data_IF_675293316377
#
_entry.id   IF_675293316377
#
_cell.length_a   1.000
_cell.length_b   1.000
_cell.length_c   1.000
_cell.angle_alpha   90.00
_cell.angle_beta   90.00
_cell.angle_gamma   90.00
#
_symmetry.space_group_name_H-M   'P 1'
#
loop_
_entity.id
_entity.type
_entity.pdbx_description
1 polymer ?
#
# COMPACT_ATOMS: atom_id res chain seq x y z
N UNK A 1 -27.61 24.99 -8.03
CA UNK A 1 -26.15 24.63 -7.32
C UNK A 1 -25.51 23.69 -8.00
N UNK A 2 -24.27 24.05 -8.75
CA UNK A 2 -23.32 22.62 -9.38
C UNK A 2 -23.11 22.36 -8.60
N UNK A 3 -22.50 21.54 -7.57
CA UNK A 3 -22.05 21.13 -6.70
C UNK A 3 -20.56 20.10 -7.43
N UNK A 4 -19.36 20.84 -7.91
CA UNK A 4 -18.28 20.06 -8.65
C UNK A 4 -17.82 18.83 -7.74
N UNK A 5 -17.85 17.42 -7.59
CA UNK A 5 -17.14 16.93 -7.02
C UNK A 5 -16.02 16.58 -7.29
N UNK A 6 -14.74 17.14 -6.81
CA UNK A 6 -13.85 17.30 -6.62
C UNK A 6 -13.02 15.64 -6.86
N UNK A 7 -13.02 15.09 -8.13
CA UNK A 7 -12.37 13.73 -7.81
C UNK A 7 -10.63 14.13 -8.29
N UNK A 8 -9.99 13.83 -6.94
CA UNK A 8 -8.61 13.84 -6.44
C UNK A 8 -7.99 13.03 -7.62
N UNK A 9 -7.96 12.98 -8.88
CA UNK A 9 -7.39 12.10 -9.77
C UNK A 9 -5.68 12.66 -9.75
N UNK A 10 -4.79 11.79 -8.68
CA UNK A 10 -3.38 11.82 -8.97
C UNK A 10 -2.95 11.60 -10.11
N UNK A 11 -2.51 12.69 -10.45
CA UNK A 11 -1.69 12.33 -11.80
C UNK A 11 -0.86 11.24 -12.06
N UNK A 12 -0.39 10.95 -12.80
CA UNK A 12 0.42 9.69 -13.32
C UNK A 12 1.64 10.16 -13.50
N UNK A 13 2.83 10.13 -13.50
CA UNK A 13 4.03 10.01 -14.27
C UNK A 13 5.20 9.91 -12.28
N UNK A 14 6.05 8.45 -13.10
CA UNK A 14 7.62 8.58 -12.74
C UNK A 14 7.97 8.41 -11.73
N UNK A 15 8.55 6.95 -11.48
CA UNK A 15 9.70 6.36 -11.05
C UNK A 15 9.69 4.93 -11.50
N UNK A 16 10.31 4.52 -12.44
CA UNK A 16 10.19 2.61 -12.95
C UNK A 16 11.36 2.50 -12.06
N UNK A 17 11.78 2.28 -10.77
CA UNK A 17 12.51 1.41 -10.51
C UNK A 17 12.81 0.51 -11.25
N UNK A 18 14.44 0.29 -11.56
CA UNK A 18 14.63 -1.29 -12.29
C UNK A 18 15.65 -2.15 -11.81
N UNK A 19 15.21 -3.19 -11.34
CA UNK A 19 15.90 -4.07 -10.59
C UNK A 19 17.12 -4.56 -11.59
N UNK A 20 18.30 -5.14 -11.50
CA UNK A 20 19.13 -5.12 -12.29
C UNK A 20 19.34 -6.57 -12.27
N UNK A 21 19.90 -7.72 -13.30
CA UNK A 21 20.03 -8.40 -13.88
C UNK A 21 20.98 -9.60 -12.06
N UNK A 22 21.52 -8.93 -11.67
CA UNK A 22 22.41 -9.38 -9.96
C UNK A 22 21.25 -9.48 -9.39
N UNK A 23 20.28 -8.74 -9.22
CA UNK A 23 19.56 -8.67 -7.78
C UNK A 23 18.54 -9.66 -8.29
N UNK A 24 17.83 -10.10 -9.53
CA UNK A 24 17.14 -11.00 -10.00
C UNK A 24 17.99 -12.36 -9.52
N UNK A 25 19.00 -12.75 -9.84
CA UNK A 25 19.97 -13.69 -9.34
C UNK A 25 19.95 -13.49 -7.57
N UNK A 26 20.24 -12.70 -7.45
CA UNK A 26 20.53 -12.19 -5.68
C UNK A 26 18.77 -13.36 -5.44
N UNK A 27 17.42 -12.74 -5.51
CA UNK A 27 16.60 -13.44 -5.04
C UNK A 27 16.16 -14.39 -5.55
N UNK A 28 16.78 -15.33 -6.35
CA UNK A 28 17.15 -16.79 -7.06
C UNK A 28 17.71 -17.77 -5.73
N UNK A 29 18.66 -16.83 -5.52
CA UNK A 29 20.00 -17.96 -4.88
C UNK A 29 19.53 -17.57 -3.06
N UNK A 30 19.18 -16.21 -3.00
CA UNK A 30 18.57 -16.25 -1.31
C UNK A 30 17.55 -16.08 -1.18
N UNK A 31 16.17 -16.69 -1.37
CA UNK A 31 14.62 -16.09 -1.65
C UNK A 31 14.13 -15.05 -1.06
N UNK A 32 15.18 -13.88 -1.30
CA UNK A 32 14.46 -12.47 -1.03
C UNK A 32 15.32 -11.61 -1.74
N UNK A 33 15.09 -10.23 -1.71
CA UNK A 33 15.37 -8.74 -2.44
C UNK A 33 14.96 -8.10 -1.86
N UNK A 34 15.86 -6.29 -1.51
CA UNK A 34 15.50 -5.21 -1.10
C UNK A 34 15.38 -4.18 -1.63
N UNK A 35 14.13 -3.72 -1.98
CA UNK A 35 14.36 -2.62 -3.18
C UNK A 35 14.04 -1.23 -2.01
N UNK A 36 15.52 -0.67 -2.01
CA UNK A 36 15.25 0.92 -1.43
C UNK A 36 14.64 1.78 -2.69
N UNK A 37 13.96 2.79 -1.48
CA UNK A 37 13.44 3.82 -2.32
C UNK A 37 11.90 2.99 -3.20
N UNK A 38 11.57 2.19 -3.24
CA UNK A 38 10.39 1.53 -3.96
C UNK A 38 9.42 2.67 -4.24
N UNK A 39 9.07 3.15 -2.88
CA UNK A 39 7.78 4.57 -2.63
C UNK A 39 8.66 5.64 -2.44
N UNK A 40 7.57 6.57 -3.12
CA UNK A 40 8.12 8.09 -2.47
C UNK A 40 7.46 8.33 -1.15
N UNK A 41 8.08 9.42 -0.67
CA UNK A 41 7.61 9.49 0.91
C UNK A 41 6.14 10.40 1.24
N UNK A 42 6.21 10.69 -0.53
CA UNK A 42 5.08 11.12 -0.16
C UNK A 42 3.55 10.11 -0.55
N UNK A 43 3.99 8.56 -1.19
CA UNK A 43 2.99 7.84 -1.25
C UNK A 43 3.02 7.04 0.08
N UNK A 44 4.30 7.08 0.68
CA UNK A 44 4.50 6.01 2.23
C UNK A 44 3.41 7.30 2.67
N UNK A 45 3.25 8.60 3.28
CA UNK A 45 2.55 9.36 3.69
C UNK A 45 1.36 9.03 3.56
N UNK A 46 0.82 9.03 2.23
CA UNK A 46 -0.49 8.72 2.39
C UNK A 46 -1.12 7.42 2.40
N UNK A 47 -0.66 6.45 2.73
CA UNK A 47 -0.81 5.24 2.68
C UNK A 47 -0.47 5.23 4.49
N UNK A 48 0.19 5.58 4.99
CA UNK A 48 0.09 5.91 6.46
C UNK A 48 -1.22 6.60 6.93
N UNK A 49 -1.55 7.89 5.93
CA UNK A 49 -2.79 8.48 6.74
C UNK A 49 -4.13 7.59 6.19
N UNK A 50 -4.16 6.89 5.33
CA UNK A 50 -4.81 6.24 4.95
C UNK A 50 -5.37 4.78 5.75
N UNK A 51 -4.10 3.72 6.59
CA UNK A 51 -3.98 3.47 7.20
C UNK A 51 -4.76 3.61 8.62
N UNK A 52 -4.50 4.65 9.08
CA UNK A 52 -4.86 6.08 10.39
C UNK A 52 -6.24 5.53 10.07
N UNK A 53 -7.24 6.47 8.49
CA UNK A 53 -8.06 6.11 8.74
C UNK A 53 -9.67 5.06 8.81
N UNK A 54 -8.55 4.14 8.26
CA UNK A 54 -9.13 2.18 8.03
C UNK A 54 -9.31 2.03 9.65
N UNK A 55 -8.10 2.09 10.88
CA UNK A 55 -7.97 2.01 12.11
C UNK A 55 -9.16 2.17 13.09
N UNK A 56 -9.69 3.54 12.25
CA UNK A 56 -10.62 4.59 13.17
C UNK A 56 -12.14 4.73 12.73
N UNK A 57 -12.14 3.70 11.85
CA UNK A 57 -13.06 2.82 11.34
C UNK A 57 -13.96 3.94 10.03
N UNK A 58 -13.02 5.13 9.68
CA UNK A 58 -13.30 6.05 8.92
C UNK A 58 -14.11 5.14 7.04
N UNK A 59 -12.98 3.80 6.51
CA UNK A 59 -13.18 3.42 5.94
C UNK A 59 -14.49 2.27 6.03
N UNK A 60 -15.51 1.83 7.04
CA UNK A 60 -16.26 0.85 7.09
C UNK A 60 -15.56 0.26 8.33
N UNK A 61 -16.62 -0.87 8.82
CA UNK A 61 -16.22 -1.44 10.09
C UNK A 61 -15.66 -2.59 9.93
N UNK A 62 -14.18 -2.87 10.14
CA UNK A 62 -13.46 -3.83 10.63
C UNK A 62 -13.60 -4.63 11.73
N UNK A 63 -14.22 -5.79 12.00
CA UNK A 63 -13.98 -6.42 13.42
C UNK A 63 -13.13 -7.14 13.79
N UNK A 64 -12.83 -6.38 15.55
CA UNK A 64 -11.88 -6.93 15.99
C UNK A 64 -10.81 -5.58 16.12
N UNK A 65 -10.97 -4.59 15.35
CA UNK A 65 -10.54 -3.34 15.65
C UNK A 65 -10.27 -3.04 17.57
N UNK A 66 -9.42 -2.45 17.95
CA UNK A 66 -9.37 -1.82 19.12
C UNK A 66 -10.11 -0.47 19.10
N UNK A 67 -11.09 -0.14 20.14
CA UNK A 67 -11.91 1.39 20.00
C UNK A 67 -10.61 2.65 19.74
N UNK A 68 -11.38 3.43 18.93
CA UNK A 68 -10.75 4.53 18.97
C UNK A 68 -10.42 5.67 19.99
N UNK A 69 -9.86 6.49 20.45
CA UNK A 69 -10.17 8.30 20.86
C UNK A 69 -9.68 9.05 19.85
N UNK A 70 -10.56 10.05 19.81
CA UNK A 70 -10.07 11.39 19.15
C UNK A 70 -8.86 11.77 19.12
N UNK A 71 -8.00 11.52 20.79
CA UNK A 71 -7.35 12.41 21.14
C UNK A 71 -5.92 11.80 20.73
N UNK A 72 -6.07 10.51 19.88
CA UNK A 72 -4.42 9.55 19.53
C UNK A 72 -4.56 9.97 18.72
N UNK A 73 -3.04 10.01 18.26
CA UNK A 73 -2.56 10.30 16.81
C UNK A 73 -2.60 9.13 16.02
N UNK A 74 -1.83 9.51 14.75
CA UNK A 74 -1.91 8.52 13.42
C UNK A 74 -0.51 6.99 13.85
N UNK A 75 0.07 7.39 14.45
CA UNK A 75 0.78 6.77 15.04
C UNK A 75 0.55 5.60 15.90
N UNK A 76 -0.28 6.15 17.27
CA UNK A 76 -0.87 5.48 18.09
C UNK A 76 -1.38 4.13 17.80
N UNK A 77 -2.26 4.35 16.95
CA UNK A 77 -3.81 3.81 16.24
C UNK A 77 -3.21 2.71 15.56
N UNK A 78 -2.40 3.06 14.41
CA UNK A 78 -1.97 1.69 13.84
C UNK A 78 -0.80 1.34 14.83
N UNK A 79 0.14 1.56 15.78
CA UNK A 79 0.84 0.66 15.94
C UNK A 79 -0.06 -0.43 17.31
N UNK A 80 -1.03 0.15 17.91
CA UNK A 80 -2.54 -1.25 18.46
C UNK A 80 -2.82 -1.89 17.65
N UNK A 81 -2.69 -1.75 16.29
CA UNK A 81 -3.56 -2.59 15.06
C UNK A 81 -2.83 -3.30 14.24
N UNK A 82 -2.97 -4.38 15.18
CA UNK A 82 -1.97 -5.88 14.77
C UNK A 82 -1.48 -6.52 13.24
N UNK A 83 -3.32 -6.26 12.46
CA UNK A 83 -3.16 -6.84 11.00
C UNK A 83 -4.17 -6.23 10.68
N UNK A 84 -4.68 -5.89 9.52
CA UNK A 84 -5.95 -5.86 8.45
C UNK A 84 -5.76 -6.55 7.99
N UNK A 85 -6.12 -7.72 6.97
CA UNK A 85 -6.95 -8.39 6.03
C UNK A 85 -7.61 -8.03 5.11
N UNK A 86 -7.42 -7.48 3.86
CA UNK A 86 -7.63 -7.31 2.69
C UNK A 86 -8.33 -5.74 2.52
N UNK A 87 -7.47 -4.78 2.90
CA UNK A 87 -7.74 -3.43 3.11
C UNK A 87 -8.23 -2.75 1.39
N UNK A 88 -7.69 -3.46 0.75
CA UNK A 88 -7.96 -3.06 -0.79
C UNK A 88 -9.37 -3.20 -0.93
N UNK A 89 -10.33 -3.88 0.07
CA UNK A 89 -11.89 -3.89 -0.08
C UNK A 89 -12.38 -3.02 0.02
N UNK A 90 -12.44 -2.46 1.32
CA UNK A 90 -12.64 -0.90 1.96
C UNK A 90 -12.14 0.64 1.31
N UNK A 91 -11.17 0.24 0.90
CA UNK A 91 -10.44 1.36 0.49
C UNK A 91 -9.67 1.10 -1.03
N UNK A 92 -10.39 2.11 -1.48
CA UNK A 92 -9.65 2.17 -3.09
C UNK A 92 -8.49 2.64 -3.51
N UNK A 93 -7.71 3.80 -2.63
CA UNK A 93 -6.18 3.75 -2.43
C UNK A 93 -5.27 2.31 -1.66
N UNK A 94 -5.62 1.76 -1.15
CA UNK A 94 -5.50 0.55 -0.95
C UNK A 94 -5.19 -0.51 -2.46
N UNK A 95 -6.51 -0.50 -2.97
CA UNK A 95 -6.88 -1.24 -4.13
C UNK A 95 -5.47 -1.17 -5.06
N UNK A 96 -5.80 0.53 -5.30
CA UNK A 96 -4.55 1.31 -6.68
C UNK A 96 -3.19 1.01 -6.09
N UNK A 97 -2.71 0.63 -5.09
CA UNK A 97 -1.74 0.55 -4.66
C UNK A 97 -1.00 -1.04 -4.75
N UNK A 98 -2.26 -1.99 -4.78
CA UNK A 98 -1.42 -3.46 -4.91
C UNK A 98 -0.94 -3.41 -6.95
N UNK A 99 -1.30 -2.45 -7.60
CA UNK A 99 -1.01 -2.01 -8.77
C UNK A 99 -0.03 -1.11 -8.80
N UNK A 100 0.93 -0.91 -8.06
CA UNK A 100 1.55 0.37 -7.81
C UNK A 100 3.16 0.14 -8.86
N UNK A 101 3.54 0.85 -9.91
CA UNK A 101 4.27 0.35 -11.14
C UNK A 101 5.59 -0.19 -10.87
N UNK A 102 6.47 -0.13 -9.35
CA UNK A 102 7.37 -0.12 -8.90
C UNK A 102 7.33 -1.84 -8.62
N UNK A 103 5.93 -2.01 -7.44
CA UNK A 103 6.23 -3.69 -7.28
C UNK A 103 5.67 -4.15 -8.44
N UNK A 104 4.61 -3.86 -9.48
CA UNK A 104 4.50 -4.83 -10.55
C UNK A 104 5.80 -5.06 -11.19
N UNK A 105 6.64 -4.16 -11.63
CA UNK A 105 7.81 -4.23 -12.18
C UNK A 105 8.61 -5.11 -11.72
N UNK A 106 8.75 -4.94 -10.47
CA UNK A 106 9.85 -5.54 -9.99
C UNK A 106 9.11 -7.74 -9.27
N UNK A 107 7.73 -7.81 -9.22
CA UNK A 107 7.58 -8.60 -9.24
C UNK A 107 7.73 -9.32 -10.64
N UNK A 108 7.00 -8.76 -11.46
CA UNK A 108 7.22 -9.25 -12.90
C UNK A 108 8.62 -10.15 -13.25
N UNK A 109 9.63 -9.40 -12.67
CA UNK A 109 11.09 -9.75 -13.08
C UNK A 109 11.47 -10.51 -12.41
N UNK A 110 11.34 -11.21 -11.07
CA UNK A 110 11.26 -12.15 -10.25
C UNK A 110 10.88 -13.21 -9.93
N UNK A 111 9.22 -12.73 -10.20
CA UNK A 111 8.23 -13.88 -9.93
C UNK A 111 7.78 -14.56 -11.64
N UNK A 112 8.11 -13.60 -12.74
CA UNK A 112 7.42 -13.96 -13.87
C UNK A 112 6.05 -13.04 -14.31
N UNK A 113 5.60 -12.95 -15.18
CA UNK A 113 5.06 -12.03 -16.20
C UNK A 113 3.18 -11.78 -15.43
N UNK A 114 2.45 -12.95 -14.99
CA UNK A 114 0.86 -13.20 -14.55
C UNK A 114 1.61 -13.19 -13.28
N UNK A 115 1.56 -11.91 -12.39
CA UNK A 115 1.30 -12.06 -10.76
C UNK A 115 -0.04 -11.36 -10.44
N UNK A 116 -0.59 -12.79 -9.54
CA UNK A 116 -1.91 -12.03 -9.04
C UNK A 116 -1.87 -12.14 -7.43
N UNK A 117 -2.52 -10.67 -7.08
CA UNK A 117 -2.39 -10.52 -5.44
C UNK A 117 -3.72 -11.87 -4.66
N UNK A 118 -2.95 -12.79 -4.06
CA UNK A 118 -3.76 -13.56 -3.19
C UNK A 118 -4.04 -13.07 -2.07
N UNK A 119 -3.35 -11.76 -1.33
CA UNK A 119 -3.38 -11.60 -0.14
C UNK A 119 -2.88 -10.27 0.15
N UNK A 120 -3.47 -9.36 0.74
CA UNK A 120 -2.90 -7.78 1.11
C UNK A 120 -3.19 -7.78 2.71
N UNK A 121 -1.85 -7.14 3.22
CA UNK A 121 -2.27 -6.97 4.62
C UNK A 121 -1.43 -5.26 4.98
N UNK A 122 -2.11 -4.68 6.16
CA UNK A 122 -1.70 -3.83 6.40
C UNK A 122 -1.14 -3.93 8.22
#
# INVERSE_FOLDING_TARGET
MLTQTLTDTVAPAQRRLEISQQQVDFFQESGYLVVENALTAEEIESLRRETARICRGERGQVKGLPPFSPAESDDEIIQRTLCIHFPHKISQMMFDFLAQPTIVDVLTKVIGPDVKCMQSML
#
